data_IF_387091570308
#
_entry.id   IF_387091570308
#
_cell.length_a   1.000
_cell.length_b   1.000
_cell.length_c   1.000
_cell.angle_alpha   90.00
_cell.angle_beta   90.00
_cell.angle_gamma   90.00
#
_symmetry.space_group_name_H-M   'P 1'
#
loop_
_entity.id
_entity.type
_entity.pdbx_description
1 polymer ?
#
# COMPACT_ATOMS: atom_id res chain seq x y z
N UNK A 1 -9.47 32.96 -3.92
CA UNK A 1 -9.16 31.53 -5.02
C UNK A 1 -9.45 30.29 -3.89
N UNK A 2 -9.06 30.07 -3.14
CA UNK A 2 -9.03 28.91 -2.06
C UNK A 2 -10.31 27.89 -1.96
N UNK A 3 -11.68 28.96 -1.44
CA UNK A 3 -13.14 28.87 -1.67
C UNK A 3 -13.71 27.98 -2.73
N UNK A 4 -12.84 28.76 -3.83
CA UNK A 4 -14.03 28.13 -5.69
C UNK A 4 -13.02 26.93 -6.05
N UNK A 5 -12.08 26.84 -6.07
CA UNK A 5 -11.16 25.65 -5.52
C UNK A 5 -11.43 24.63 -4.99
N UNK A 6 -11.96 24.88 -3.79
CA UNK A 6 -12.59 24.00 -2.59
C UNK A 6 -14.37 23.25 -3.01
N UNK A 7 -14.97 24.37 -3.25
CA UNK A 7 -16.26 24.04 -3.85
C UNK A 7 -15.76 23.33 -5.48
N UNK A 8 -14.89 23.51 -6.46
CA UNK A 8 -15.09 22.48 -7.55
C UNK A 8 -14.53 21.30 -7.01
N UNK A 9 -13.76 20.90 -5.97
CA UNK A 9 -13.22 19.71 -5.65
C UNK A 9 -14.41 18.94 -4.97
N UNK A 10 -15.51 19.48 -4.56
CA UNK A 10 -16.45 18.96 -3.63
C UNK A 10 -16.97 18.41 -5.10
N UNK A 11 -17.57 19.34 -5.82
CA UNK A 11 -18.17 18.44 -7.00
C UNK A 11 -17.63 17.63 -7.87
N UNK A 12 -16.43 17.44 -8.15
CA UNK A 12 -15.93 16.38 -9.04
C UNK A 12 -15.39 15.24 -7.90
N UNK A 13 -14.76 15.43 -6.73
CA UNK A 13 -14.24 14.46 -5.93
C UNK A 13 -15.03 13.57 -4.56
N UNK A 14 -16.54 14.38 -4.91
CA UNK A 14 -17.00 13.76 -3.67
C UNK A 14 -18.23 13.02 -3.88
N UNK A 15 -18.18 11.77 -3.07
CA UNK A 15 -19.49 10.90 -2.93
C UNK A 15 -20.03 11.70 -1.81
N UNK A 16 -20.67 12.79 -1.82
CA UNK A 16 -21.39 13.18 -0.48
C UNK A 16 -22.44 12.63 0.74
N UNK A 17 -22.69 11.37 -0.38
CA UNK A 17 -23.30 10.40 0.48
C UNK A 17 -22.73 9.42 1.28
N UNK A 18 -21.40 9.30 1.07
CA UNK A 18 -20.29 8.36 1.92
C UNK A 18 -19.83 9.49 3.13
N UNK A 19 -20.16 8.85 4.63
CA UNK A 19 -19.08 9.04 5.41
C UNK A 19 -18.05 9.04 5.27
N UNK A 20 -16.58 9.76 5.67
CA UNK A 20 -15.77 9.36 5.89
C UNK A 20 -15.49 8.41 7.08
N UNK A 21 -14.98 7.50 6.68
CA UNK A 21 -14.43 6.75 8.07
C UNK A 21 -13.37 7.09 8.52
N UNK A 22 -13.42 6.59 10.15
CA UNK A 22 -12.48 7.04 11.37
C UNK A 22 -11.15 6.25 10.65
N UNK A 23 -10.21 6.47 10.60
CA UNK A 23 -9.39 5.58 10.16
C UNK A 23 -7.70 5.35 10.80
N UNK A 24 -7.34 4.03 11.11
CA UNK A 24 -6.21 3.79 11.42
C UNK A 24 -5.29 3.96 10.65
N UNK A 25 -4.11 4.18 10.60
CA UNK A 25 -2.93 3.32 9.89
C UNK A 25 -2.04 3.06 10.77
N UNK A 26 -1.56 1.98 10.30
CA UNK A 26 -0.56 1.13 11.37
C UNK A 26 0.91 1.70 11.42
N UNK A 27 1.14 2.98 10.63
CA UNK A 27 2.42 3.13 9.98
C UNK A 27 3.50 3.52 11.59
N UNK A 28 2.58 4.52 12.67
CA UNK A 28 3.16 5.37 12.92
C UNK A 28 3.27 4.38 14.42
N UNK A 29 2.30 3.45 14.64
CA UNK A 29 2.49 2.03 15.87
C UNK A 29 3.62 0.92 15.71
N UNK A 30 3.84 0.30 14.39
CA UNK A 30 4.91 -0.70 13.91
C UNK A 30 5.84 -0.16 13.11
N UNK A 31 5.70 0.49 12.11
CA UNK A 31 6.98 0.79 10.89
C UNK A 31 6.42 -0.03 10.34
N UNK A 32 8.17 -1.06 10.33
CA UNK A 32 8.03 -2.20 9.31
C UNK A 32 8.46 -3.41 10.05
N UNK A 33 8.09 -3.24 11.47
CA UNK A 33 8.13 -4.37 12.34
C UNK A 33 6.39 -5.26 12.56
N UNK A 34 6.27 -5.68 11.48
CA UNK A 34 4.73 -6.17 11.63
C UNK A 34 4.71 -7.94 11.72
N UNK A 35 3.36 -7.94 13.17
CA UNK A 35 3.87 -8.82 13.79
C UNK A 35 1.92 -9.04 14.25
N UNK A 36 1.97 -9.90 13.38
CA UNK A 36 -0.20 -10.81 13.85
C UNK A 36 -0.40 -10.35 14.73
N UNK A 37 0.32 -10.59 16.18
CA UNK A 37 -0.54 -10.48 17.34
C UNK A 37 -0.68 -9.08 17.63
N UNK A 38 0.77 -8.31 17.67
CA UNK A 38 0.79 -6.84 18.02
C UNK A 38 -0.62 -6.39 17.24
N UNK A 39 -0.50 -6.94 15.72
CA UNK A 39 -1.53 -5.78 15.37
C UNK A 39 -2.88 -6.16 15.31
N UNK A 40 -3.00 -7.47 16.01
CA UNK A 40 -4.58 -7.96 16.32
C UNK A 40 -4.83 -7.31 17.37
N UNK A 41 -3.91 -7.35 18.21
CA UNK A 41 -4.10 -6.25 19.56
C UNK A 41 -4.25 -4.85 19.39
N UNK A 42 -4.19 -4.21 18.18
CA UNK A 42 -3.78 -2.92 17.99
C UNK A 42 -5.41 -2.82 17.39
N UNK A 43 -5.72 -3.42 16.52
CA UNK A 43 -7.20 -3.94 15.58
C UNK A 43 -8.03 -3.59 16.81
N UNK A 44 -8.06 -4.70 17.62
CA UNK A 44 -9.09 -4.85 18.89
C UNK A 44 -9.34 -3.36 19.85
N UNK A 45 -7.75 -3.19 19.94
CA UNK A 45 -8.23 -1.56 20.83
C UNK A 45 -8.65 -0.02 19.59
N UNK A 46 -8.21 -0.07 18.67
CA UNK A 46 -8.66 0.21 17.64
C UNK A 46 -10.09 0.29 17.42
N UNK A 47 -10.64 -0.94 17.55
CA UNK A 47 -12.30 -0.94 17.20
C UNK A 47 -13.11 -0.29 18.62
N UNK A 48 -12.29 -0.50 19.92
CA UNK A 48 -13.15 0.29 21.11
C UNK A 48 -13.05 1.75 21.03
N UNK A 49 -12.20 2.06 20.48
CA UNK A 49 -12.43 3.84 20.01
C UNK A 49 -13.18 4.77 19.12
N UNK A 50 -14.04 3.07 18.15
CA UNK A 50 -14.58 3.61 17.05
C UNK A 50 -13.87 3.88 15.74
N UNK A 51 -12.83 3.04 15.96
CA UNK A 51 -11.72 3.05 14.34
C UNK A 51 -12.50 2.38 13.58
N UNK A 52 -13.40 3.00 12.26
CA UNK A 52 -14.05 2.21 11.10
C UNK A 52 -13.42 1.74 10.44
N UNK A 53 -11.77 2.00 10.22
CA UNK A 53 -11.09 1.43 8.75
C UNK A 53 -9.48 1.27 9.61
N UNK A 54 -9.12 -0.24 9.46
CA UNK A 54 -7.84 -0.42 9.71
C UNK A 54 -6.71 -0.30 8.76
N UNK A 55 -5.82 0.41 8.31
CA UNK A 55 -4.98 0.35 6.94
C UNK A 55 -3.43 -0.21 6.99
N UNK A 56 -3.28 -1.63 7.00
CA UNK A 56 -2.01 -2.02 6.95
C UNK A 56 -0.91 -1.31 6.56
N UNK A 57 0.41 -0.71 6.51
CA UNK A 57 1.09 0.69 6.38
C UNK A 57 2.37 -0.64 5.93
N UNK A 58 3.09 0.29 5.07
CA UNK A 58 4.44 -0.23 4.51
C UNK A 58 5.17 -1.45 5.23
N UNK A 59 5.28 -2.28 4.11
CA UNK A 59 6.40 -3.50 5.49
C UNK A 59 5.52 -4.78 4.51
N UNK A 60 4.47 -5.14 4.66
CA UNK A 60 3.68 -6.28 4.31
C UNK A 60 4.60 -7.28 3.55
N UNK A 61 4.96 -6.28 2.23
CA UNK A 61 5.41 -7.06 1.07
C UNK A 61 7.03 -7.73 0.93
N UNK A 62 7.11 -8.39 -0.06
CA UNK A 62 8.44 -9.01 -0.71
C UNK A 62 9.75 -8.84 0.83
N UNK A 63 10.61 -8.78 0.06
CA UNK A 63 11.82 -7.93 1.12
C UNK A 63 11.95 -6.98 1.68
N UNK A 64 10.43 -6.38 2.12
CA UNK A 64 10.38 -4.52 2.37
C UNK A 64 10.35 -4.69 3.82
N UNK A 65 11.88 -5.02 4.70
CA UNK A 65 12.12 -4.57 5.67
C UNK A 65 12.60 -3.29 6.26
N UNK A 66 12.92 -2.31 5.50
CA UNK A 66 13.39 -0.66 5.74
C UNK A 66 12.77 -0.30 4.26
N UNK A 67 13.35 1.29 4.65
CA UNK A 67 13.18 1.85 2.98
C UNK A 67 14.12 1.99 1.78
N UNK A 68 15.02 0.83 2.11
CA UNK A 68 16.18 0.75 0.92
C UNK A 68 15.68 -0.13 -0.08
N UNK A 69 14.82 -1.37 0.27
CA UNK A 69 14.54 -2.61 -0.68
C UNK A 69 13.19 -3.04 -0.46
N UNK A 70 13.01 -3.69 -1.86
CA UNK A 70 11.75 -4.57 -2.11
C UNK A 70 10.48 -3.45 -2.65
N UNK A 71 10.36 -2.33 -2.96
CA UNK A 71 9.54 -1.32 -3.43
C UNK A 71 9.62 -1.68 -4.83
N UNK A 72 8.74 -2.29 -5.18
CA UNK A 72 8.14 -2.49 -6.74
C UNK A 72 7.54 -4.03 -6.48
N UNK A 73 7.82 -5.13 -5.81
CA UNK A 73 7.71 -6.32 -5.17
C UNK A 73 6.21 -6.27 -4.52
N UNK A 74 5.09 -6.27 -5.54
CA UNK A 74 3.92 -5.92 -4.48
C UNK A 74 3.62 -7.79 -4.41
N UNK A 75 4.03 -8.45 -3.58
CA UNK A 75 3.68 -9.68 -3.51
C UNK A 75 3.82 -10.23 -1.39
N UNK A 76 2.61 -10.67 -1.06
CA UNK A 76 2.59 -10.59 0.50
C UNK A 76 4.12 -11.33 0.83
N UNK A 77 4.54 -10.90 1.92
CA UNK A 77 5.64 -11.32 2.31
C UNK A 77 5.79 -12.53 3.13
N UNK A 78 5.72 -13.93 2.84
CA UNK A 78 5.44 -15.09 3.09
C UNK A 78 6.76 -15.65 4.66
N UNK A 79 7.65 -14.64 4.66
CA UNK A 79 8.43 -14.55 5.85
C UNK A 79 7.92 -14.15 6.97
N UNK A 80 7.00 -12.90 6.63
CA UNK A 80 6.65 -11.98 7.87
C UNK A 80 4.63 -12.72 7.91
N UNK A 81 4.44 -12.74 6.58
CA UNK A 81 3.37 -13.17 6.65
C UNK A 81 2.57 -14.62 5.87
N UNK A 82 3.16 -15.87 6.88
CA UNK A 82 3.31 -17.29 6.19
C UNK A 82 2.19 -17.72 5.91
N UNK A 83 1.11 -17.21 6.36
CA UNK A 83 -0.13 -17.74 6.31
C UNK A 83 -1.19 -16.57 5.72
N UNK A 84 -0.64 -15.76 4.99
CA UNK A 84 -0.76 -14.64 4.20
C UNK A 84 -1.83 -13.53 4.89
N UNK A 85 -2.27 -12.12 4.68
CA UNK A 85 -2.90 -12.02 4.92
C UNK A 85 -4.54 -11.93 5.71
N UNK A 86 -4.43 -12.87 5.55
CA UNK A 86 -6.32 -13.08 5.82
C UNK A 86 -5.95 -13.14 7.04
N UNK A 87 -5.05 -14.01 8.12
CA UNK A 87 -5.61 -13.73 9.08
C UNK A 87 -5.97 -12.58 10.18
N UNK A 88 -5.21 -11.20 9.85
CA UNK A 88 -5.44 -10.05 10.40
C UNK A 88 -7.13 -9.41 9.53
N UNK A 89 -7.03 -10.07 8.18
CA UNK A 89 -8.22 -9.57 7.54
C UNK A 89 -9.42 -9.78 8.31
N UNK A 90 -9.82 -11.13 8.72
CA UNK A 90 -10.33 -11.88 9.34
C UNK A 90 -10.60 -11.27 10.81
N UNK A 91 -9.61 -10.83 11.36
CA UNK A 91 -9.44 -10.03 12.28
C UNK A 91 -10.50 -8.85 12.29
N UNK A 92 -9.70 -8.13 11.56
CA UNK A 92 -9.92 -6.62 11.63
C UNK A 92 -11.61 -6.79 10.71
N UNK A 93 -12.02 -7.30 9.90
CA UNK A 93 -13.57 -7.37 9.86
C UNK A 93 -14.65 -7.77 10.34
N UNK A 94 -14.03 -9.20 10.92
CA UNK A 94 -14.83 -9.84 12.27
C UNK A 94 -14.69 -8.96 13.43
N UNK A 95 -14.14 -7.44 13.49
CA UNK A 95 -14.47 -6.45 14.22
C UNK A 95 -15.48 -5.79 13.84
N UNK A 96 -15.78 -5.39 12.46
CA UNK A 96 -16.75 -4.41 11.52
C UNK A 96 -16.14 -3.34 10.85
N UNK A 97 -14.83 -3.75 11.39
CA UNK A 97 -14.03 -2.45 10.59
C UNK A 97 -13.45 -2.95 8.74
N UNK A 98 -13.23 -1.63 8.29
CA UNK A 98 -12.70 -2.16 6.84
C UNK A 98 -11.35 -1.83 6.55
N UNK A 99 -10.76 -3.49 5.89
CA UNK A 99 -9.62 -3.38 5.94
C UNK A 99 -8.82 -2.61 4.77
N UNK A 100 -7.88 -2.01 4.89
CA UNK A 100 -7.45 -1.14 4.02
C UNK A 100 -5.75 -1.43 3.93
N UNK A 101 -5.00 -1.50 2.75
CA UNK A 101 -3.59 -1.40 2.38
C UNK A 101 -2.75 -0.22 1.85
N UNK A 102 -1.62 -0.25 2.02
CA UNK A 102 -0.73 0.62 1.83
C UNK A 102 -0.29 0.08 0.30
N UNK A 103 -0.01 0.97 -0.70
CA UNK A 103 0.76 1.03 -1.98
C UNK A 103 1.48 2.40 -2.19
N UNK A 104 2.65 1.83 -3.43
CA UNK A 104 3.17 3.26 -3.96
C UNK A 104 3.73 2.57 -4.85
N UNK A 105 2.73 1.96 -6.13
CA UNK A 105 2.84 1.27 -7.00
C UNK A 105 3.63 2.37 -8.42
N UNK A 106 4.25 3.58 -8.15
CA UNK A 106 5.00 4.38 -9.36
C UNK A 106 6.30 4.31 -8.98
N UNK A 107 6.56 3.32 -7.47
CA UNK A 107 7.99 3.56 -7.29
C UNK A 107 8.68 1.80 -6.70
N UNK A 108 9.78 2.42 -7.17
CA UNK A 108 10.84 0.91 -7.44
C UNK A 108 12.12 1.04 -6.34
N UNK A 109 12.94 0.60 -5.65
CA UNK A 109 13.80 0.15 -5.52
C UNK A 109 14.59 -0.70 -6.14
N UNK A 110 15.73 -0.04 -6.66
CA UNK A 110 16.86 -0.66 -7.09
C UNK A 110 17.14 -1.97 -6.74
N UNK A 111 17.14 -2.18 -5.02
CA UNK A 111 16.89 -3.60 -4.44
C UNK A 111 15.58 -4.08 -4.51
N UNK A 112 15.38 -4.75 -5.80
CA UNK A 112 13.56 -5.31 -5.74
C UNK A 112 13.87 -6.47 -6.81
N UNK A 113 12.75 -7.34 -6.31
CA UNK A 113 13.04 -8.39 -7.53
C UNK A 113 12.40 -7.28 -9.02
N UNK A 114 11.59 -6.80 -8.82
CA UNK A 114 11.07 -6.19 -10.28
C UNK A 114 12.32 -5.35 -10.73
N UNK A 115 13.29 -4.87 -10.23
CA UNK A 115 13.94 -3.66 -10.69
C UNK A 115 15.29 -4.83 -11.23
N UNK A 116 15.45 -5.82 -10.38
CA UNK A 116 16.51 -6.70 -11.35
C UNK A 116 16.03 -7.34 -12.74
N UNK A 117 14.73 -7.63 -12.45
CA UNK A 117 14.16 -8.40 -13.59
C UNK A 117 13.77 -7.61 -15.01
N UNK A 118 13.63 -6.45 -14.66
CA UNK A 118 13.15 -5.36 -15.54
C UNK A 118 13.73 -4.13 -15.06
N UNK A 119 14.96 -3.64 -15.71
CA UNK A 119 15.43 -2.56 -15.63
C UNK A 119 15.24 -1.67 -16.40
N UNK A 120 14.93 -2.09 -17.44
CA UNK A 120 14.21 -1.28 -18.79
C UNK A 120 13.10 -0.93 -18.33
N UNK A 121 12.21 -0.98 -17.26
CA UNK A 121 11.04 0.10 -16.76
C UNK A 121 11.11 1.14 -15.50
N UNK A 122 12.57 1.19 -15.67
CA UNK A 122 12.87 2.34 -14.74
C UNK A 122 12.70 3.71 -15.15
N UNK A 123 12.40 4.50 -14.64
CA UNK A 123 12.40 5.75 -15.72
C UNK A 123 13.55 6.22 -15.71
N UNK A 124 14.32 6.91 -16.93
CA UNK A 124 15.13 7.34 -17.25
C UNK A 124 15.25 7.95 -18.35
N UNK A 125 16.63 8.57 -18.94
CA UNK A 125 16.58 8.79 -20.60
C UNK A 125 18.45 8.94 -20.81
N UNK A 126 18.57 8.38 -22.32
CA UNK A 126 19.79 7.91 -22.88
C UNK A 126 20.62 7.12 -21.85
N UNK A 127 20.25 6.15 -20.98
CA UNK A 127 20.67 5.32 -19.81
C UNK A 127 21.09 5.96 -18.85
N UNK A 128 20.98 7.23 -18.64
CA UNK A 128 20.87 7.60 -17.19
C UNK A 128 19.83 7.81 -16.83
N UNK A 129 19.80 7.54 -15.20
CA UNK A 129 18.78 7.28 -14.28
C UNK A 129 18.75 8.91 -13.17
N UNK A 130 17.75 9.33 -13.16
CA UNK A 130 17.37 10.25 -12.06
C UNK A 130 18.53 9.86 -11.18
N UNK A 131 19.11 10.91 -10.10
CA UNK A 131 19.37 10.79 -8.63
C UNK A 131 18.09 10.04 -7.80
N UNK A 132 18.48 9.17 -7.23
CA UNK A 132 17.88 8.55 -5.92
C UNK A 132 17.46 9.84 -4.68
N UNK A 133 15.91 9.31 -4.91
CA UNK A 133 15.17 9.73 -3.61
C UNK A 133 15.12 9.11 -2.51
N UNK A 134 15.16 9.06 -1.49
CA UNK A 134 14.77 8.13 -0.25
C UNK A 134 15.20 6.61 -0.98
N UNK A 135 16.31 6.26 -1.79
CA UNK A 135 16.44 4.91 -2.12
C UNK A 135 15.89 4.81 -3.25
N UNK A 136 15.04 5.34 -3.78
CA UNK A 136 13.71 4.97 -4.81
C UNK A 136 13.80 5.56 -6.30
N UNK A 137 13.47 4.86 -7.42
CA UNK A 137 13.34 5.50 -8.16
C UNK A 137 11.79 5.51 -8.97
N UNK A 138 12.16 6.21 -9.95
CA UNK A 138 10.26 5.99 -10.61
C UNK A 138 10.26 4.60 -11.54
N UNK A 139 9.19 4.26 -11.42
CA UNK A 139 8.64 3.30 -12.38
C UNK A 139 7.98 3.90 -13.75
N UNK A 140 8.17 3.25 -14.94
CA UNK A 140 7.72 3.90 -16.07
C UNK A 140 6.19 3.19 -16.27
N UNK A 141 5.20 4.17 -15.51
CA UNK A 141 4.14 3.41 -15.68
C UNK A 141 3.27 3.92 -17.27
N UNK A 142 4.14 4.92 -18.04
CA UNK A 142 3.73 4.55 -19.27
C UNK A 142 3.98 3.55 -20.38
N UNK A 143 4.84 2.67 -19.66
CA UNK A 143 5.53 1.28 -20.11
C UNK A 143 3.90 0.07 -19.93
N UNK A 144 3.42 -0.14 -21.24
CA UNK A 144 2.17 -0.74 -21.17
C UNK A 144 2.45 -2.56 -20.55
N UNK A 145 3.75 -2.75 -20.41
CA UNK A 145 4.20 -4.12 -19.42
C UNK A 145 4.01 -3.66 -18.30
N UNK A 146 4.86 -2.85 -18.20
CA UNK A 146 5.85 -2.23 -16.17
C UNK A 146 3.63 -2.06 -16.08
N UNK A 147 2.95 -1.43 -16.39
CA UNK A 147 2.11 -0.82 -15.73
C UNK A 147 1.10 -2.41 -16.01
N UNK A 148 0.57 -3.19 -16.91
CA UNK A 148 -0.02 -4.11 -16.66
C UNK A 148 0.88 -5.07 -15.61
N UNK A 149 2.34 -5.19 -15.36
CA UNK A 149 2.43 -6.11 -14.17
C UNK A 149 1.94 -5.36 -12.85
N UNK A 150 2.06 -3.92 -12.99
CA UNK A 150 1.32 -3.54 -11.42
C UNK A 150 -0.33 -3.73 -11.64
N UNK A 151 -0.96 -3.63 -12.62
CA UNK A 151 -2.29 -3.67 -12.43
C UNK A 151 -2.83 -5.08 -11.84
N UNK A 152 -1.77 -6.24 -12.62
CA UNK A 152 -2.24 -7.62 -12.11
C UNK A 152 -2.17 -7.67 -10.89
N UNK A 153 -0.77 -7.26 -9.98
CA UNK A 153 -0.67 -7.20 -8.19
C UNK A 153 -1.36 -6.78 -7.79
N UNK A 154 -1.80 -5.81 -7.89
CA UNK A 154 -3.19 -4.84 -7.44
C UNK A 154 -4.35 -5.76 -7.52
N UNK A 155 -4.88 -6.00 -8.64
CA UNK A 155 -5.76 -7.01 -9.14
C UNK A 155 -5.84 -8.20 -7.60
N UNK A 156 -4.74 -8.75 -8.19
CA UNK A 156 -4.72 -9.81 -7.30
C UNK A 156 -4.75 -9.81 -5.88
N UNK A 157 -3.95 -8.69 -5.53
CA UNK A 157 -4.25 -8.56 -3.84
C UNK A 157 -5.96 -8.29 -3.58
N UNK A 158 -6.71 -7.54 -4.26
CA UNK A 158 -8.20 -7.07 -4.33
C UNK A 158 -8.54 -8.63 -4.02
N UNK A 159 -8.66 -9.30 -4.80
CA UNK A 159 -9.55 -10.86 -5.13
C UNK A 159 -9.42 -11.75 -4.40
N UNK A 160 -7.88 -11.52 -3.29
CA UNK A 160 -7.17 -12.38 -2.57
C UNK A 160 -7.87 -11.93 -1.70
N UNK A 161 -7.95 -10.74 -1.34
CA UNK A 161 -8.01 -10.33 0.43
C UNK A 161 -9.13 -9.22 0.19
N UNK A 162 -10.29 -9.04 1.57
CA UNK A 162 -11.16 -7.96 1.69
C UNK A 162 -10.90 -6.46 1.63
N UNK A 163 -10.02 -5.87 0.67
CA UNK A 163 -9.25 -5.01 0.70
C UNK A 163 -10.67 -4.16 -0.07
N UNK A 164 -10.73 -2.72 0.97
CA UNK A 164 -11.61 -1.91 0.38
C UNK A 164 -11.32 -0.57 0.39
N UNK A 165 -10.22 -0.52 0.43
CA UNK A 165 -9.29 0.97 0.45
C UNK A 165 -7.96 0.82 0.24
N UNK A 166 -7.57 1.49 -0.75
CA UNK A 166 -5.88 1.61 -0.78
C UNK A 166 -5.58 3.09 -0.54
N UNK A 167 -3.87 3.06 0.70
CA UNK A 167 -3.87 4.47 0.72
C UNK A 167 -2.58 4.63 -0.26
#
# INVERSE_FOLDING_TARGET
MAHRFHGWLRTVNTRPDRPRPVTLNTWEAVYFDHDLDTLTELAHRASQVGVERFVLDDGWFGSRRDDTSGLGDWCVSSEVWPNGLGPLCDVVTGLGMQFGLWVEPEMVNMDSDLARRHPDWILGENGHRPMDARHQQVLDIANPQAWQHIHSRLEDLVTTYPISYLK
#
